data_IF_936862256050
#
_entry.id   IF_936862256050
#
_cell.length_a   1.000
_cell.length_b   1.000
_cell.length_c   1.000
_cell.angle_alpha   90.00
_cell.angle_beta   90.00
_cell.angle_gamma   90.00
#
_symmetry.space_group_name_H-M   'P 1'
#
loop_
_entity.id
_entity.type
_entity.pdbx_description
1 polymer ?
#
# COMPACT_ATOMS: atom_id res chain seq x y z
N UNK A 1 25.16 -24.75 3.78
CA UNK A 1 23.64 -24.81 2.69
C UNK A 1 22.25 -24.48 3.13
N UNK A 2 22.26 -23.44 3.83
CA UNK A 2 21.46 -22.66 3.86
C UNK A 2 21.15 -21.37 3.19
N UNK A 3 22.99 -20.70 2.95
CA UNK A 3 22.83 -19.33 1.85
C UNK A 3 22.64 -20.18 0.32
N UNK A 4 22.45 -20.94 0.06
CA UNK A 4 21.83 -21.51 -1.54
C UNK A 4 20.73 -21.61 -2.04
N UNK A 5 20.02 -21.79 -0.73
CA UNK A 5 18.11 -21.90 -0.35
C UNK A 5 17.90 -20.41 -0.87
N UNK A 6 18.32 -19.46 -0.22
CA UNK A 6 17.72 -17.82 -0.29
C UNK A 6 18.21 -16.77 -1.89
N UNK A 7 19.86 -17.68 -2.72
CA UNK A 7 19.63 -17.18 -3.71
C UNK A 7 19.06 -18.13 -4.87
N UNK A 8 18.53 -18.98 -4.57
CA UNK A 8 17.18 -19.92 -5.72
C UNK A 8 15.82 -19.00 -5.74
N UNK A 9 15.33 -18.47 -4.19
CA UNK A 9 14.11 -18.02 -4.02
C UNK A 9 14.39 -16.66 -4.84
N UNK A 10 15.48 -15.89 -4.90
CA UNK A 10 15.39 -14.71 -5.51
C UNK A 10 15.63 -14.64 -7.39
N UNK A 11 16.09 -16.11 -7.99
CA UNK A 11 15.82 -16.49 -9.27
C UNK A 11 14.08 -16.87 -9.43
N UNK A 12 13.48 -16.45 -8.73
CA UNK A 12 12.02 -17.12 -9.41
C UNK A 12 11.11 -15.65 -9.43
N UNK A 13 11.39 -14.61 -8.69
CA UNK A 13 10.52 -13.38 -8.89
C UNK A 13 10.60 -13.12 -10.45
N UNK A 14 9.72 -13.20 -10.89
CA UNK A 14 9.34 -12.91 -12.62
C UNK A 14 9.31 -10.99 -12.61
N UNK A 15 10.29 -11.17 -13.65
CA UNK A 15 10.44 -8.98 -13.64
C UNK A 15 8.75 -8.44 -13.67
N UNK A 16 8.73 -7.60 -13.27
CA UNK A 16 7.48 -6.97 -13.47
C UNK A 16 7.03 -6.35 -14.60
N UNK A 17 6.28 -7.03 -15.49
CA UNK A 17 5.50 -6.77 -17.00
C UNK A 17 4.84 -5.25 -16.61
N UNK A 18 5.33 -4.46 -17.36
CA UNK A 18 5.04 -3.02 -17.48
C UNK A 18 3.85 -3.06 -18.81
N UNK A 19 2.58 -2.17 -17.91
CA UNK A 19 1.57 -1.89 -18.57
C UNK A 19 1.45 -0.49 -18.72
N UNK A 20 0.34 -0.25 -19.40
CA UNK A 20 -0.36 1.03 -19.24
C UNK A 20 -2.03 1.13 -18.93
N UNK A 21 -2.28 2.37 -18.77
CA UNK A 21 -3.90 2.56 -18.74
C UNK A 21 -4.38 3.67 -18.29
N UNK A 22 -5.80 4.35 -18.73
CA UNK A 22 -5.77 5.85 -18.60
C UNK A 22 -6.27 6.06 -17.71
N UNK A 23 -5.55 6.95 -16.73
CA UNK A 23 -5.94 7.60 -15.55
C UNK A 23 -7.34 8.31 -15.10
N UNK A 24 -7.36 8.90 -16.47
CA UNK A 24 -8.12 9.92 -16.55
C UNK A 24 -8.59 10.07 -17.88
N UNK A 25 -9.85 10.68 -18.56
CA UNK A 25 -9.62 11.00 -19.84
C UNK A 25 -9.34 12.61 -19.96
N UNK A 26 -9.31 13.23 -19.44
CA UNK A 26 -8.00 14.74 -19.52
C UNK A 26 -6.68 14.50 -18.87
N UNK A 27 -6.03 13.48 -18.46
CA UNK A 27 -4.84 13.08 -17.94
C UNK A 27 -4.53 12.39 -18.59
N UNK A 28 -4.86 11.02 -19.82
CA UNK A 28 -4.57 10.72 -20.46
C UNK A 28 -3.79 9.02 -19.44
N UNK A 29 -2.88 8.37 -20.34
CA UNK A 29 -2.58 7.24 -20.02
C UNK A 29 -1.40 7.13 -18.51
N UNK A 30 -1.25 6.09 -17.93
CA UNK A 30 0.11 6.26 -17.32
C UNK A 30 1.08 4.58 -16.83
N UNK A 31 1.63 4.65 -16.39
CA UNK A 31 2.56 3.50 -16.51
C UNK A 31 1.94 2.66 -15.15
N UNK A 32 2.28 1.48 -15.51
CA UNK A 32 2.07 0.37 -14.24
C UNK A 32 3.33 -0.85 -14.53
N UNK A 33 3.03 -1.54 -12.95
CA UNK A 33 4.34 -2.66 -13.02
C UNK A 33 3.43 -3.47 -12.21
N UNK A 34 2.89 -4.76 -12.92
CA UNK A 34 2.90 -5.71 -12.16
C UNK A 34 3.60 -7.44 -12.03
N UNK A 35 3.77 -7.06 -11.19
CA UNK A 35 4.26 -8.00 -10.68
C UNK A 35 3.65 -9.41 -9.97
N UNK A 36 3.88 -10.48 -10.30
CA UNK A 36 3.22 -11.85 -10.15
C UNK A 36 3.60 -12.98 -9.92
N UNK A 37 3.75 -13.35 -8.49
CA UNK A 37 4.52 -14.86 -8.87
C UNK A 37 3.27 -15.95 -8.68
N UNK A 38 4.25 -17.06 -9.02
CA UNK A 38 3.54 -18.03 -9.43
C UNK A 38 2.83 -18.50 -8.20
N UNK A 39 1.63 -19.31 -8.02
CA UNK A 39 0.49 -19.24 -6.77
C UNK A 39 -0.02 -18.26 -6.15
N UNK A 40 -0.28 -16.67 -6.88
CA UNK A 40 -0.96 -15.42 -6.39
C UNK A 40 -1.96 -15.80 -6.06
N UNK A 41 -2.22 -15.56 -4.75
CA UNK A 41 -3.85 -15.53 -4.34
C UNK A 41 -4.52 -13.87 -4.58
N UNK A 42 -3.78 -13.03 -4.59
CA UNK A 42 -4.18 -11.83 -4.32
C UNK A 42 -3.00 -11.12 -4.95
N UNK A 43 -3.80 -9.92 -5.34
CA UNK A 43 -3.11 -8.74 -6.20
C UNK A 43 -3.36 -7.14 -5.26
N UNK A 44 -2.69 -6.62 -5.06
CA UNK A 44 -1.75 -5.28 -4.27
C UNK A 44 -2.39 -4.37 -5.07
N UNK A 45 -3.25 -3.55 -5.23
CA UNK A 45 -3.20 -2.63 -5.99
C UNK A 45 -2.27 -1.45 -5.22
N UNK A 46 -0.98 -1.11 -5.43
CA UNK A 46 -0.04 -0.31 -4.59
C UNK A 46 0.46 1.41 -5.09
N UNK A 47 -0.02 2.20 -4.09
CA UNK A 47 0.23 3.58 -4.66
C UNK A 47 1.23 3.92 -4.10
N UNK A 48 2.06 4.98 -5.25
CA UNK A 48 3.54 5.58 -3.82
C UNK A 48 3.13 6.86 -3.36
N UNK A 49 4.04 7.68 -2.23
CA UNK A 49 3.80 8.78 -1.73
C UNK A 49 3.88 9.92 -2.92
N UNK A 50 3.23 10.92 -1.87
CA UNK A 50 3.50 12.31 -2.67
C UNK A 50 4.26 13.06 -3.85
N UNK A 51 5.31 12.29 -3.13
CA UNK A 51 6.99 13.37 -4.13
C UNK A 51 7.19 11.92 -4.20
N UNK A 52 6.76 11.18 -5.18
CA UNK A 52 7.53 9.47 -5.15
C UNK A 52 6.93 9.16 -6.90
N UNK A 53 7.39 7.75 -7.25
CA UNK A 53 6.84 7.50 -7.98
C UNK A 53 6.68 5.74 -8.11
N UNK A 54 6.43 4.81 -8.55
CA UNK A 54 6.12 3.50 -8.69
C UNK A 54 7.29 2.61 -8.46
N UNK A 55 8.62 3.07 -9.07
CA UNK A 55 9.78 2.61 -9.33
C UNK A 55 10.79 2.87 -7.99
N UNK A 56 10.32 3.80 -6.70
CA UNK A 56 10.64 4.15 -5.47
C UNK A 56 11.63 2.25 -5.27
N UNK A 57 12.86 2.62 -4.28
CA UNK A 57 12.98 1.27 -3.34
C UNK A 57 12.13 1.05 -2.53
N UNK A 58 11.34 2.14 -1.67
CA UNK A 58 10.96 1.57 -0.83
C UNK A 58 9.55 0.38 -1.37
N UNK A 59 8.79 1.06 -2.74
CA UNK A 59 8.17 0.53 -2.97
C UNK A 59 8.01 -1.02 -4.20
N UNK A 60 9.00 -1.31 -4.17
CA UNK A 60 10.48 -2.42 -4.96
C UNK A 60 10.28 -2.95 -4.09
N UNK A 61 11.10 -2.69 -2.79
CA UNK A 61 11.12 -3.67 -1.73
C UNK A 61 9.53 -4.03 -1.10
N UNK A 62 9.12 -3.51 -0.90
CA UNK A 62 7.15 -3.87 -0.67
C UNK A 62 6.89 -5.14 -1.85
N UNK A 63 7.13 -4.76 -2.82
CA UNK A 63 6.66 -5.35 -3.79
C UNK A 63 7.46 -7.09 -3.78
N UNK A 64 8.64 -6.81 -4.05
CA UNK A 64 9.64 -7.86 -3.92
C UNK A 64 9.11 -8.81 -2.56
N UNK A 65 9.02 -8.34 -1.37
CA UNK A 65 8.61 -9.07 -0.30
C UNK A 65 7.21 -9.34 -0.19
N UNK A 66 6.06 -8.83 -0.80
CA UNK A 66 4.94 -9.41 -0.99
C UNK A 66 4.96 -10.91 -1.92
N UNK A 67 5.51 -10.77 -2.80
CA UNK A 67 5.84 -11.75 -4.14
C UNK A 67 6.13 -12.97 -3.29
N UNK A 68 7.28 -12.87 -2.49
CA UNK A 68 7.70 -14.16 -1.31
C UNK A 68 6.31 -14.67 -0.57
N UNK A 69 5.60 -13.85 -0.35
CA UNK A 69 4.43 -14.06 0.17
C UNK A 69 3.14 -14.40 -0.59
N UNK A 70 3.39 -14.85 -1.47
CA UNK A 70 2.43 -14.89 -2.88
C UNK A 70 1.46 -13.82 -3.33
N UNK A 71 1.74 -12.75 -2.89
CA UNK A 71 0.83 -12.09 -3.16
C UNK A 71 1.64 -10.92 -4.48
N UNK A 72 0.62 -10.45 -5.43
CA UNK A 72 0.64 -10.08 -6.69
C UNK A 72 0.61 -8.49 -6.50
N UNK A 73 1.71 -7.94 -7.13
CA UNK A 73 1.37 -5.78 -6.85
C UNK A 73 1.25 -5.35 -8.13
N UNK A 74 -0.25 -4.50 -8.08
CA UNK A 74 0.20 -3.82 -9.07
C UNK A 74 0.49 -2.07 -8.81
N UNK A 75 1.49 -1.55 -8.80
CA UNK A 75 1.86 -0.54 -8.65
C UNK A 75 1.89 0.43 -9.73
N UNK A 76 1.68 1.79 -9.59
CA UNK A 76 0.83 2.61 -10.51
C UNK A 76 1.72 3.86 -10.79
N UNK A 77 2.05 5.08 -11.62
CA UNK A 77 1.98 6.29 -11.27
C UNK A 77 0.32 7.29 -11.32
N UNK A 78 0.64 8.05 -10.29
CA UNK A 78 -0.18 8.82 -10.67
C UNK A 78 0.09 10.36 -11.76
N UNK A 79 -0.86 10.82 -12.40
CA UNK A 79 -0.42 11.43 -13.41
C UNK A 79 0.75 12.41 -13.53
N UNK A 80 1.01 13.14 -12.45
CA UNK A 80 1.80 14.37 -11.88
C UNK A 80 3.09 13.46 -11.51
N UNK A 81 3.23 12.17 -11.46
CA UNK A 81 4.29 11.47 -11.22
C UNK A 81 4.60 11.04 -12.77
N UNK A 82 4.00 10.73 -13.19
CA UNK A 82 4.46 10.19 -14.75
C UNK A 82 4.93 11.52 -15.54
N UNK A 83 4.49 12.41 -15.31
CA UNK A 83 4.51 13.44 -16.20
C UNK A 83 6.13 14.70 -16.14
N UNK A 84 6.38 14.51 -14.40
CA UNK A 84 7.30 15.24 -13.59
C UNK A 84 7.10 16.49 -13.28
N UNK A 85 5.32 16.44 -13.08
CA UNK A 85 4.89 18.02 -12.56
C UNK A 85 4.43 17.59 -11.32
N UNK A 86 3.65 19.13 -10.76
CA UNK A 86 3.59 19.39 -9.44
C UNK A 86 1.93 18.78 -8.90
N UNK A 87 1.72 17.97 -7.45
CA UNK A 87 1.03 17.25 -7.62
C UNK A 87 -0.50 17.62 -8.19
N UNK A 88 -1.14 16.66 -8.97
CA UNK A 88 -2.74 16.82 -9.18
C UNK A 88 -3.29 16.92 -7.88
N UNK A 89 -4.53 17.73 -8.46
CA UNK A 89 -5.91 17.55 -7.53
C UNK A 89 -6.44 16.14 -6.36
N UNK A 90 -6.97 16.07 -5.15
CA UNK A 90 -7.29 15.17 -5.12
C UNK A 90 -7.68 14.35 -5.86
N UNK A 91 -9.17 15.08 -6.59
CA UNK A 91 -10.44 14.42 -7.11
C UNK A 91 -9.40 13.63 -8.74
N UNK A 92 -8.54 14.61 -9.14
CA UNK A 92 -7.78 13.27 -10.27
C UNK A 92 -6.87 12.04 -9.06
N UNK A 93 -6.67 12.63 -8.17
CA UNK A 93 -5.86 10.71 -7.78
C UNK A 93 -6.91 10.39 -7.08
N UNK A 94 -7.92 10.50 -7.33
CA UNK A 94 -8.97 9.15 -6.73
C UNK A 94 -9.66 8.81 -7.52
N UNK A 95 -9.80 9.48 -8.81
CA UNK A 95 -9.97 9.06 -10.48
C UNK A 95 -8.76 7.97 -10.91
N UNK A 96 -7.77 8.52 -10.59
CA UNK A 96 -6.74 7.57 -11.06
C UNK A 96 -6.55 6.39 -10.15
N UNK A 97 -6.44 6.54 -9.15
CA UNK A 97 -7.48 5.58 -7.74
C UNK A 97 -8.07 3.78 -8.27
N UNK A 98 -9.47 5.19 -8.77
CA UNK A 98 -10.53 3.96 -9.33
C UNK A 98 -9.87 3.19 -10.64
N UNK A 99 -8.99 4.12 -11.59
CA UNK A 99 -8.53 3.34 -13.22
C UNK A 99 -7.39 1.75 -12.51
N UNK A 100 -7.01 2.47 -11.88
CA UNK A 100 -5.88 1.25 -11.61
C UNK A 100 -6.56 0.11 -10.80
N UNK A 101 -7.59 0.36 -10.08
CA UNK A 101 -8.03 -1.00 -9.27
C UNK A 101 -9.13 -1.85 -10.96
N UNK A 102 -9.46 -1.31 -11.50
CA UNK A 102 -10.27 -1.61 -12.73
C UNK A 102 -9.14 -2.37 -13.61
N UNK A 103 -8.10 -1.40 -13.92
CA UNK A 103 -6.63 -1.92 -14.59
C UNK A 103 -6.27 -3.27 -14.29
N UNK A 104 -5.58 -3.29 -12.86
CA UNK A 104 -5.32 -4.47 -12.04
C UNK A 104 -6.31 -5.58 -11.82
N UNK A 105 -7.68 -5.54 -11.95
CA UNK A 105 -8.67 -6.43 -12.37
C UNK A 105 -9.01 -7.09 -13.49
N UNK A 106 -8.76 -6.37 -14.54
CA UNK A 106 -8.84 -6.61 -15.82
C UNK A 106 -7.30 -7.50 -16.09
N UNK A 107 -5.76 -7.11 -15.55
CA UNK A 107 -4.82 -7.94 -16.16
C UNK A 107 -4.41 -9.01 -14.50
N UNK A 108 -5.48 -9.10 -14.08
CA UNK A 108 -5.17 -10.11 -13.00
C UNK A 108 -6.65 -10.72 -12.46
N UNK A 109 -8.10 -11.29 -13.29
CA UNK A 109 -9.18 -11.47 -13.45
C UNK A 109 -9.57 -12.50 -11.99
N UNK A 110 -8.32 -13.15 -12.12
CA UNK A 110 -8.51 -14.55 -10.96
C UNK A 110 -8.15 -14.56 -9.87
N UNK A 111 -7.25 -12.92 -9.41
CA UNK A 111 -6.92 -12.62 -7.83
C UNK A 111 -7.95 -11.89 -7.02
N UNK A 112 -7.97 -12.08 -6.34
CA UNK A 112 -8.67 -11.13 -4.97
C UNK A 112 -7.85 -10.05 -5.29
N UNK A 113 -8.48 -8.80 -4.92
CA UNK A 113 -8.24 -7.34 -5.03
C UNK A 113 -8.12 -6.63 -3.97
N UNK A 114 -7.21 -6.37 -3.50
CA UNK A 114 -6.64 -5.54 -2.38
C UNK A 114 -6.22 -4.21 -3.16
N UNK A 115 -6.45 -3.20 -2.53
CA UNK A 115 -6.03 -1.39 -2.54
C UNK A 115 -5.14 -0.93 -1.47
N UNK A 116 -4.69 0.30 -1.94
CA UNK A 116 -3.70 1.02 -0.66
C UNK A 116 -2.44 1.69 -1.50
N UNK A 117 -1.64 1.93 -0.55
CA UNK A 117 -0.59 2.13 -0.66
C UNK A 117 0.36 3.17 -0.02
N UNK A 118 1.50 3.81 -0.33
CA UNK A 118 2.18 4.39 0.99
C UNK A 118 1.96 5.63 1.49
N UNK A 119 1.68 5.92 2.28
CA UNK A 119 1.84 8.10 3.11
C UNK A 119 0.78 7.85 1.90
N UNK A 120 0.87 9.05 1.30
CA UNK A 120 -0.35 10.06 0.57
C UNK A 120 -1.47 8.91 -0.62
N UNK A 121 -0.81 7.84 -1.00
CA UNK A 121 -1.62 7.03 -1.51
C UNK A 121 -2.66 6.51 -0.92
N UNK A 122 -2.12 5.94 0.16
CA UNK A 122 -2.88 4.88 1.04
C UNK A 122 -4.15 5.88 1.74
N UNK A 123 -4.00 7.40 1.90
CA UNK A 123 -4.99 8.00 2.62
C UNK A 123 -5.87 8.43 1.11
N UNK A 124 -5.20 8.91 -0.07
CA UNK A 124 -6.24 8.87 -1.09
C UNK A 124 -6.69 7.60 -1.53
N UNK A 125 -6.89 5.99 -1.47
CA UNK A 125 -7.37 5.05 -1.61
C UNK A 125 -8.54 4.81 -0.64
N UNK A 126 -8.45 5.10 0.89
CA UNK A 126 -8.98 5.03 1.19
C UNK A 126 -10.61 6.47 1.14
N UNK A 127 -9.90 7.74 0.66
CA UNK A 127 -10.89 8.71 0.36
C UNK A 127 -11.53 8.05 -0.90
N UNK A 128 -11.09 7.81 -1.85
CA UNK A 128 -11.74 6.71 -3.14
C UNK A 128 -12.73 6.26 -2.45
N UNK A 129 -12.63 5.21 -1.54
CA UNK A 129 -12.97 3.95 -1.24
C UNK A 129 -14.83 5.06 -0.28
N UNK A 130 -14.44 5.58 0.69
CA UNK A 130 -15.22 6.38 1.45
C UNK A 130 -16.31 7.40 0.68
N UNK A 131 -15.82 7.90 -0.76
CA UNK A 131 -17.07 8.74 -1.05
C UNK A 131 -17.58 7.62 -2.34
N UNK A 132 -17.25 6.35 -2.75
CA UNK A 132 -17.80 4.95 -3.51
C UNK A 132 -17.25 3.83 -2.98
N UNK A 133 -17.76 2.91 -3.15
CA UNK A 133 -17.10 1.30 -2.93
C UNK A 133 -15.74 1.39 -4.30
N UNK A 134 -15.08 1.07 -4.14
CA UNK A 134 -14.40 0.33 -5.01
C UNK A 134 -14.08 -1.24 -5.19
N UNK A 135 -15.17 -1.11 -6.49
CA UNK A 135 -15.27 -2.28 -7.20
C UNK A 135 -14.85 -3.09 -7.48
N UNK A 136 -14.53 -4.66 -6.28
CA UNK A 136 -14.13 -6.11 -6.18
C UNK A 136 -12.83 -5.64 -5.57
N UNK A 137 -12.74 -4.77 -4.60
CA UNK A 137 -11.75 -4.47 -3.48
C UNK A 137 -12.50 -4.96 -2.60
N UNK A 138 -11.82 -6.38 -1.97
CA UNK A 138 -11.80 -7.04 -0.73
C UNK A 138 -11.22 -6.49 0.88
N UNK A 139 -10.35 -5.22 0.40
CA UNK A 139 -9.67 -4.81 1.64
C UNK A 139 -8.52 -3.74 1.48
N UNK A 140 -8.36 -3.11 2.05
CA UNK A 140 -7.27 -2.03 2.13
C UNK A 140 -5.95 -1.99 2.83
N UNK A 141 -5.03 -1.52 2.37
CA UNK A 141 -3.77 -1.68 3.19
C UNK A 141 -3.29 -0.38 3.04
N UNK A 142 -2.27 0.06 4.04
CA UNK A 142 -1.78 1.31 4.46
C UNK A 142 -0.55 1.30 4.87
N UNK A 143 0.23 1.56 4.25
CA UNK A 143 1.90 1.65 4.34
C UNK A 143 1.90 3.49 5.15
N UNK A 144 2.42 3.44 6.60
CA UNK A 144 2.52 4.88 7.40
C UNK A 144 1.49 5.46 6.55
N UNK A 145 0.16 5.40 7.37
CA UNK A 145 -0.99 6.34 6.95
C UNK A 145 -0.80 7.65 7.42
N UNK A 146 -0.69 8.60 7.24
CA UNK A 146 -0.58 9.99 7.75
C UNK A 146 -1.88 10.66 8.63
N UNK A 147 -1.57 10.91 9.33
CA UNK A 147 -2.88 11.30 10.32
C UNK A 147 -2.65 12.96 10.11
N UNK A 148 -1.61 13.76 9.65
CA UNK A 148 -1.26 14.91 9.82
C UNK A 148 0.19 15.25 9.01
N UNK A 149 0.27 16.43 8.72
CA UNK A 149 1.75 16.84 8.37
C UNK A 149 2.55 16.79 9.73
N UNK A 150 4.08 16.96 9.18
CA UNK A 150 4.97 16.52 10.50
C UNK A 150 5.36 18.27 10.85
N UNK A 151 4.67 17.59 12.68
CA UNK A 151 4.92 18.59 13.56
C UNK A 151 4.30 19.96 13.29
N UNK A 152 2.58 18.93 13.21
CA UNK A 152 1.43 19.31 13.01
C UNK A 152 0.37 18.29 13.92
N UNK A 153 0.37 17.69 14.70
CA UNK A 153 -0.39 16.90 15.42
C UNK A 153 -1.98 17.29 15.38
N UNK A 154 -2.95 16.35 14.11
CA UNK A 154 -3.90 16.49 14.43
C UNK A 154 -4.43 14.56 13.62
N UNK A 155 -5.67 14.57 13.10
CA UNK A 155 -6.63 12.84 13.48
C UNK A 155 -7.30 13.47 11.91
N UNK A 156 -7.49 14.92 11.87
CA UNK A 156 -8.94 15.33 10.69
C UNK A 156 -8.15 14.67 9.09
N UNK A 157 -7.03 13.95 8.72
CA UNK A 157 -7.35 13.14 7.52
C UNK A 157 -7.74 12.14 8.12
N UNK A 158 -8.22 11.62 9.12
CA UNK A 158 -8.77 10.05 9.29
C UNK A 158 -10.61 10.15 9.27
N UNK A 159 -11.03 11.18 8.96
CA UNK A 159 -11.89 11.27 9.44
C UNK A 159 -12.79 10.92 8.69
N UNK A 160 -12.53 10.73 7.16
CA UNK A 160 -13.26 10.04 6.17
C UNK A 160 -13.22 8.47 6.50
N UNK A 161 -12.24 7.57 7.21
CA UNK A 161 -12.16 6.89 7.74
C UNK A 161 -13.48 5.72 7.97
N UNK A 162 -14.65 6.77 8.78
CA UNK A 162 -15.26 6.47 9.37
C UNK A 162 -16.47 5.78 8.11
N UNK A 163 -16.16 6.35 7.01
CA UNK A 163 -17.48 5.98 5.83
C UNK A 163 -16.97 4.51 4.83
N UNK A 164 -15.63 4.43 5.10
CA UNK A 164 -14.98 3.61 4.58
C UNK A 164 -16.18 1.71 5.51
N UNK A 165 -16.40 0.75 4.45
CA UNK A 165 -17.28 -0.12 4.86
C UNK A 165 -16.67 -1.23 4.88
N UNK A 166 -15.68 -1.98 4.06
CA UNK A 166 -14.38 -2.53 3.81
C UNK A 166 -13.25 -2.81 4.69
N UNK A 167 -12.57 -3.62 5.13
CA UNK A 167 -11.43 -4.12 6.30
C UNK A 167 -10.42 -3.65 5.53
N UNK A 168 -9.57 -2.93 6.85
CA UNK A 168 -8.64 -2.19 6.45
C UNK A 168 -7.49 -2.52 7.94
N UNK A 169 -6.34 -2.53 6.87
CA UNK A 169 -4.90 -2.99 7.46
C UNK A 169 -4.45 -1.56 7.71
N UNK A 170 -3.57 -1.40 8.77
CA UNK A 170 -2.53 0.04 9.14
C UNK A 170 -1.47 -0.75 9.93
N UNK A 171 0.06 -0.89 8.82
CA UNK A 171 0.95 -0.89 8.94
C UNK A 171 1.50 0.34 9.57
N UNK A 172 2.08 0.76 10.29
CA UNK A 172 2.65 2.08 10.69
C UNK A 172 3.29 1.72 11.78
N UNK A 173 5.09 2.67 11.52
CA UNK A 173 6.34 2.15 12.54
C UNK A 173 5.82 3.14 13.86
N UNK A 174 6.56 2.45 14.76
CA UNK A 174 6.78 3.32 16.27
C UNK A 174 7.01 4.26 16.48
N UNK A 175 7.53 4.99 15.10
CA UNK A 175 8.09 6.28 15.25
C UNK A 175 7.86 7.17 14.01
N UNK A 176 6.53 6.81 13.61
CA UNK A 176 6.24 7.66 12.48
C UNK A 176 5.57 9.16 13.16
N UNK A 177 6.79 9.99 12.78
CA UNK A 177 5.97 11.68 13.22
C UNK A 177 5.06 11.98 12.26
N UNK A 178 4.14 11.90 11.25
CA UNK A 178 2.93 11.82 10.97
C UNK A 178 1.82 10.87 11.46
N UNK A 179 1.91 10.28 12.24
CA UNK A 179 0.93 9.16 12.78
C UNK A 179 1.07 8.82 14.23
N UNK A 180 1.95 9.75 15.04
CA UNK A 180 2.20 9.10 16.80
C UNK A 180 0.92 8.09 17.31
N UNK A 181 1.66 7.46 18.07
CA UNK A 181 0.85 6.46 18.12
C UNK A 181 -0.54 6.50 19.00
N UNK A 182 -0.30 7.59 20.23
CA UNK A 182 -1.31 8.21 20.96
C UNK A 182 -2.29 8.86 19.95
N UNK A 183 -2.05 9.66 19.19
CA UNK A 183 -3.17 9.39 17.92
C UNK A 183 -3.90 8.53 16.88
N UNK A 184 -2.86 7.56 16.60
CA UNK A 184 -3.22 6.25 15.40
C UNK A 184 -3.86 5.56 16.51
N UNK A 185 -3.76 5.02 17.43
CA UNK A 185 -4.13 3.78 17.93
C UNK A 185 -5.97 4.13 18.28
N UNK A 186 -6.29 5.48 19.08
CA UNK A 186 -7.66 6.15 19.06
C UNK A 186 -8.33 6.02 17.80
N UNK A 187 -7.80 5.92 16.47
CA UNK A 187 -8.69 6.67 15.41
C UNK A 187 -8.64 4.97 14.75
N UNK A 188 -7.97 4.32 14.94
CA UNK A 188 -8.14 2.83 14.49
C UNK A 188 -8.91 1.69 15.55
N UNK A 189 -8.68 2.00 16.75
CA UNK A 189 -9.81 1.21 17.85
C UNK A 189 -11.34 1.91 17.67
N UNK A 190 -11.43 3.03 17.17
CA UNK A 190 -12.83 3.94 17.00
C UNK A 190 -13.23 3.37 15.12
N UNK A 191 -12.94 2.83 15.05
CA UNK A 191 -12.90 1.52 13.48
C UNK A 191 -13.77 0.52 14.07
N UNK A 192 -13.29 0.25 14.66
CA UNK A 192 -13.60 -1.21 15.08
C UNK A 192 -13.55 -2.05 14.87
N UNK A 193 -13.78 -3.80 14.56
CA UNK A 193 -13.67 -4.62 14.27
C UNK A 193 -13.41 -4.23 12.62
N UNK A 194 -13.38 -3.49 11.60
CA UNK A 194 -12.98 -2.90 10.59
C UNK A 194 -11.75 -2.47 10.39
N UNK A 195 -10.50 -2.11 11.33
CA UNK A 195 -9.42 -1.89 11.23
C UNK A 195 -8.74 -3.10 11.81
N UNK A 196 -7.42 -3.11 11.65
CA UNK A 196 -6.21 -3.71 12.15
C UNK A 196 -5.18 -2.64 12.56
N UNK A 197 -4.46 -2.81 13.32
CA UNK A 197 -3.13 -2.15 13.10
C UNK A 197 -2.19 -2.50 13.39
N UNK A 198 -0.79 -2.70 13.12
CA UNK A 198 0.32 -3.68 13.13
C UNK A 198 1.35 -2.98 13.58
N UNK A 199 2.24 -2.93 14.45
CA UNK A 199 2.76 -1.90 14.80
C UNK A 199 3.96 -2.35 14.07
N UNK A 200 5.02 -1.34 13.57
CA UNK A 200 6.69 -1.98 12.70
C UNK A 200 7.45 -1.48 13.64
N UNK A 201 7.75 -2.25 14.84
CA UNK A 201 8.56 -1.56 15.86
C UNK A 201 10.05 -0.63 15.07
N UNK A 202 10.48 0.40 16.52
CA UNK A 202 11.40 1.33 15.66
C UNK A 202 11.42 1.74 14.09
N UNK A 203 10.67 1.60 13.25
CA UNK A 203 10.35 1.98 12.45
C UNK A 203 9.88 3.19 12.01
N UNK A 204 10.49 3.97 11.29
CA UNK A 204 9.57 5.29 10.94
C UNK A 204 9.05 5.68 9.68
N UNK A 205 8.48 6.62 9.69
CA UNK A 205 7.52 6.54 8.32
C UNK A 205 7.64 5.92 6.59
N UNK A 206 8.99 5.77 6.50
CA UNK A 206 9.69 5.15 5.52
C UNK A 206 10.24 3.51 5.74
N UNK A 207 9.81 3.02 6.79
CA UNK A 207 10.36 2.05 7.51
C UNK A 207 11.56 1.88 7.56
N UNK A 208 12.32 3.22 8.18
CA UNK A 208 13.82 2.57 8.35
C UNK A 208 13.50 2.68 10.16
N UNK A 209 14.39 1.12 10.68
CA UNK A 209 14.28 1.00 11.77
C UNK A 209 15.55 0.72 12.11
N UNK A 210 15.18 1.42 13.60
CA UNK A 210 16.57 1.52 14.64
C UNK A 210 17.12 -0.10 14.70
N UNK A 211 18.00 -0.67 14.46
CA UNK A 211 18.25 -2.06 14.24
C UNK A 211 18.84 -2.28 15.68
N UNK A 212 19.67 -1.37 16.33
CA UNK A 212 20.29 -1.76 18.03
C UNK A 212 19.14 -2.14 19.25
N UNK A 213 17.68 -1.23 19.33
CA UNK A 213 16.56 -1.35 19.71
C UNK A 213 16.16 -1.68 19.35
N UNK A 214 15.67 -2.01 18.27
CA UNK A 214 14.25 -2.78 17.58
C UNK A 214 13.79 -4.34 18.37
N UNK A 215 13.01 -4.79 18.79
CA UNK A 215 13.30 -6.39 19.68
C UNK A 215 12.82 -7.69 18.53
N UNK A 216 12.34 -7.11 17.54
CA UNK A 216 12.21 -8.40 16.40
C UNK A 216 13.51 -8.74 15.79
N UNK A 217 14.02 -9.04 14.97
CA UNK A 217 15.28 -9.86 14.40
C UNK A 217 14.84 -9.97 12.73
N UNK A 218 13.29 -10.10 12.95
CA UNK A 218 12.61 -9.96 11.20
C UNK A 218 13.18 -8.70 10.69
N UNK A 219 13.14 -8.90 9.05
CA UNK A 219 13.19 -7.61 8.79
C UNK A 219 12.14 -7.02 8.47
N UNK A 220 11.89 -5.73 8.31
CA UNK A 220 10.57 -5.02 8.71
C UNK A 220 9.83 -4.91 7.22
N UNK A 221 10.03 -5.40 6.37
CA UNK A 221 9.13 -5.91 5.06
C UNK A 221 8.98 -6.68 4.86
N UNK A 222 9.85 -8.05 5.34
CA UNK A 222 9.23 -9.43 5.57
C UNK A 222 8.33 -9.43 6.83
N UNK A 223 8.32 -9.24 7.74
CA UNK A 223 6.88 -8.41 8.91
C UNK A 223 5.83 -8.07 8.36
N UNK A 224 5.71 -7.30 7.46
CA UNK A 224 4.81 -6.34 6.67
C UNK A 224 4.11 -7.30 5.84
N UNK A 225 4.98 -7.75 4.75
CA UNK A 225 4.40 -8.63 3.63
C UNK A 225 3.73 -9.81 4.71
N UNK A 226 4.17 -10.52 5.41
CA UNK A 226 3.82 -11.89 5.81
C UNK A 226 2.41 -11.24 7.15
N UNK A 227 2.06 -10.21 7.36
CA UNK A 227 1.37 -9.73 8.40
C UNK A 227 0.20 -8.91 7.16
N UNK A 228 0.19 -8.61 6.05
CA UNK A 228 -0.69 -8.67 5.04
C UNK A 228 -1.73 -10.02 4.58
N UNK A 229 0.01 -11.05 4.27
CA UNK A 229 -0.87 -12.22 4.20
C UNK A 229 -1.53 -13.22 5.17
N UNK A 230 -1.08 -12.94 6.28
CA UNK A 230 -2.14 -13.49 7.03
C UNK A 230 -3.22 -12.84 7.28
N UNK A 231 -3.44 -11.22 7.31
CA UNK A 231 -4.51 -10.62 7.31
C UNK A 231 -5.69 -10.98 6.24
N UNK A 232 -4.70 -11.05 5.06
CA UNK A 232 -5.61 -10.74 3.45
C UNK A 232 -6.59 -12.66 3.58
N UNK A 233 -5.80 -13.43 4.15
CA UNK A 233 -6.45 -15.09 4.11
C UNK A 233 -7.84 -15.22 4.98
N UNK A 234 -7.95 -14.32 5.77
CA UNK A 234 -9.50 -14.15 6.39
C UNK A 234 -10.21 -13.26 5.85
N UNK A 235 -10.09 -12.74 4.89
CA UNK A 235 -10.79 -11.27 3.59
C UNK A 235 -11.91 -12.48 3.10
N UNK A 236 -13.14 -12.25 3.01
CA UNK A 236 -14.35 -13.16 2.33
C UNK A 236 -14.46 -12.22 0.73
#
# INVERSE_FOLDING_TARGET
MLAAAGYILSLMIANPATLKFIATPEKGEVSALLMRPEGATHVLVLGHGASSNMRTPLLTTIAERLAEQNIATFRYNFPYSENKRGRDPNPVCVATIRSAVAAAREAAPDLLVLAGGHSFSGRMTSTAASEAPLEGVHGLVFFSFPLHPAGEPAIKRADHLRAVTIPMLFLSGTRDALAELDLLEPVVKDLGSRAMLHLLDTADHSFKILKKTRQSSEDVFVEAARTIREWASGLK
#
